data_IF_929028218166
#
_entry.id   IF_929028218166
#
_cell.length_a   1.000
_cell.length_b   1.000
_cell.length_c   1.000
_cell.angle_alpha   90.00
_cell.angle_beta   90.00
_cell.angle_gamma   90.00
#
_symmetry.space_group_name_H-M   'P 1'
#
loop_
_entity.id
_entity.type
_entity.pdbx_description
1 polymer ?
#
# COMPACT_ATOMS: atom_id res chain seq x y z
N UNK A 1 50.04 -11.52 16.67
CA UNK A 1 48.70 -11.94 17.19
C UNK A 1 47.58 -11.16 17.47
N UNK A 2 46.36 -10.76 16.66
CA UNK A 2 45.46 -10.35 17.74
C UNK A 2 44.91 -10.85 18.47
N UNK A 3 44.67 -10.17 19.63
CA UNK A 3 44.00 -10.73 20.67
C UNK A 3 42.09 -11.52 20.37
N UNK A 4 42.41 -12.43 20.38
CA UNK A 4 41.04 -13.11 20.98
C UNK A 4 40.02 -12.79 21.58
N UNK A 5 38.82 -12.45 20.99
CA UNK A 5 37.06 -12.24 21.56
C UNK A 5 36.82 -12.52 23.29
N UNK A 6 36.81 -11.98 23.70
CA UNK A 6 35.94 -12.50 24.64
C UNK A 6 34.73 -13.42 25.05
N UNK A 7 34.93 -14.40 25.50
CA UNK A 7 33.23 -15.60 24.91
C UNK A 7 32.25 -14.90 25.48
N UNK A 8 31.26 -14.61 24.65
CA UNK A 8 29.79 -14.27 24.85
C UNK A 8 29.02 -14.68 25.90
N UNK A 9 28.77 -14.00 26.65
CA UNK A 9 28.14 -13.82 28.06
C UNK A 9 26.18 -15.10 27.33
N UNK A 10 26.68 -16.04 28.11
CA UNK A 10 25.19 -16.98 28.15
C UNK A 10 24.03 -16.86 28.60
N UNK A 11 23.67 -16.42 26.75
CA UNK A 11 22.20 -16.21 27.12
C UNK A 11 21.35 -17.57 27.39
N UNK A 12 20.54 -17.41 28.45
CA UNK A 12 19.52 -18.37 29.59
C UNK A 12 19.18 -18.91 27.28
N UNK A 13 18.84 -20.35 27.46
CA UNK A 13 18.76 -21.01 26.13
C UNK A 13 16.70 -20.64 25.96
N UNK A 14 16.08 -20.39 27.44
CA UNK A 14 14.83 -19.95 26.65
C UNK A 14 14.81 -18.70 26.22
N UNK A 15 15.72 -17.40 26.22
CA UNK A 15 15.72 -16.41 25.66
C UNK A 15 16.45 -16.51 23.96
N UNK A 16 17.31 -17.20 23.79
CA UNK A 16 17.71 -17.45 22.31
C UNK A 16 16.45 -18.17 21.97
N UNK A 17 15.68 -19.24 22.64
CA UNK A 17 14.28 -19.50 22.02
C UNK A 17 13.40 -18.74 21.70
N UNK A 18 12.88 -17.83 22.51
CA UNK A 18 11.94 -17.09 22.69
C UNK A 18 12.23 -15.98 21.04
N UNK A 19 13.58 -15.73 21.21
CA UNK A 19 14.00 -14.53 20.01
C UNK A 19 14.17 -15.37 18.67
N UNK A 20 14.61 -16.79 18.61
CA UNK A 20 14.26 -16.69 17.26
C UNK A 20 12.74 -17.76 16.71
N UNK A 21 12.10 -18.13 17.60
CA UNK A 21 10.88 -17.80 17.73
C UNK A 21 9.88 -16.55 17.03
N UNK A 22 9.90 -15.42 17.87
CA UNK A 22 9.96 -14.14 17.27
C UNK A 22 9.94 -14.12 15.72
N UNK A 23 11.70 -14.14 15.80
CA UNK A 23 12.19 -13.88 14.54
C UNK A 23 11.63 -14.92 13.32
N UNK A 24 11.38 -16.27 14.14
CA UNK A 24 10.84 -17.01 12.50
C UNK A 24 9.05 -16.26 12.41
N UNK A 25 8.46 -15.91 13.27
CA UNK A 25 7.03 -15.29 13.42
C UNK A 25 7.06 -13.94 12.95
N UNK A 26 7.85 -12.79 12.86
CA UNK A 26 7.98 -11.92 12.40
C UNK A 26 8.55 -11.81 10.91
N UNK A 27 9.51 -12.76 10.60
CA UNK A 27 9.77 -13.48 9.00
C UNK A 27 8.53 -13.42 8.41
N UNK A 28 7.51 -14.42 8.62
CA UNK A 28 6.42 -14.99 8.43
C UNK A 28 5.34 -13.90 7.80
N UNK A 29 4.60 -13.14 9.00
CA UNK A 29 4.06 -12.19 9.29
C UNK A 29 3.91 -10.71 8.69
N UNK A 30 5.08 -10.25 8.89
CA UNK A 30 5.74 -9.04 7.84
C UNK A 30 5.70 -8.68 6.77
N UNK A 31 5.80 -9.72 5.75
CA UNK A 31 5.37 -9.61 4.27
C UNK A 31 4.02 -9.61 4.27
N UNK A 32 3.42 -10.87 4.93
CA UNK A 32 2.00 -11.04 4.68
C UNK A 32 0.87 -9.42 5.47
N UNK A 33 1.57 -8.88 6.26
CA UNK A 33 1.05 -7.58 6.82
C UNK A 33 1.40 -6.43 6.19
N UNK A 34 2.18 -6.66 5.29
CA UNK A 34 2.20 -5.35 4.47
C UNK A 34 1.42 -5.19 2.79
N UNK A 35 1.84 -6.43 2.45
CA UNK A 35 0.62 -7.13 1.34
C UNK A 35 -0.80 -6.82 1.98
N UNK A 36 -1.28 -7.48 3.06
CA UNK A 36 -2.68 -7.17 3.44
C UNK A 36 -2.88 -5.35 3.74
N UNK A 37 -2.08 -4.52 4.19
CA UNK A 37 -2.21 -3.58 4.51
C UNK A 37 -2.56 -2.84 3.21
N UNK A 38 -1.55 -2.81 2.05
CA UNK A 38 -1.99 -2.40 0.79
C UNK A 38 -2.99 -2.97 0.11
N UNK A 39 -2.94 -4.44 -0.13
CA UNK A 39 -3.98 -4.72 -0.56
C UNK A 39 -5.71 -3.81 -0.08
N UNK A 40 -5.67 -3.95 1.55
CA UNK A 40 -7.41 -3.66 1.79
C UNK A 40 -7.08 -1.88 1.11
N UNK A 41 -5.94 -1.09 1.40
CA UNK A 41 -6.00 0.37 0.74
C UNK A 41 -6.22 0.27 -0.59
N UNK A 42 -6.18 -0.42 -1.32
CA UNK A 42 -5.85 -0.45 -2.49
C UNK A 42 -7.22 -0.88 -2.94
N UNK A 43 -7.90 -1.50 -2.22
CA UNK A 43 -9.74 -1.84 -2.08
C UNK A 43 -10.55 -0.61 -1.58
N UNK A 44 -10.51 -0.34 -0.54
CA UNK A 44 -10.68 1.09 -0.14
C UNK A 44 -10.52 1.89 -1.24
N UNK A 45 -9.42 2.10 -1.96
CA UNK A 45 -9.46 3.40 -3.31
C UNK A 45 -10.39 2.83 -4.43
N UNK A 46 -10.37 1.59 -4.02
CA UNK A 46 -10.95 0.53 -5.92
C UNK A 46 -12.45 1.41 -5.78
N UNK A 47 -12.76 1.07 -4.71
CA UNK A 47 -14.84 1.40 -3.90
C UNK A 47 -14.79 2.73 -4.21
N UNK A 48 -14.27 4.07 -4.44
CA UNK A 48 -14.20 5.52 -4.17
C UNK A 48 -14.02 5.39 -5.98
N UNK A 49 -12.96 4.45 -6.84
CA UNK A 49 -12.72 4.61 -8.08
C UNK A 49 -13.89 3.85 -8.88
N UNK A 50 -15.10 3.04 -8.20
CA UNK A 50 -15.79 2.38 -9.20
C UNK A 50 -17.31 3.64 -9.02
N UNK A 51 -17.17 4.33 -8.29
CA UNK A 51 -18.51 5.30 -8.53
C UNK A 51 -17.80 6.23 -9.63
N UNK A 52 -16.59 6.78 -9.39
CA UNK A 52 -16.26 7.77 -10.57
C UNK A 52 -15.84 6.94 -12.08
N UNK A 53 -15.85 5.84 -12.44
CA UNK A 53 -15.85 4.97 -13.39
C UNK A 53 -17.97 4.58 -13.83
N UNK A 54 -18.38 4.85 -12.34
CA UNK A 54 -19.85 4.53 -13.13
C UNK A 54 -20.31 6.06 -13.56
N UNK A 55 -20.30 7.18 -12.85
CA UNK A 55 -20.54 8.33 -13.64
C UNK A 55 -20.07 8.76 -14.24
N UNK A 56 -18.08 8.34 -15.16
CA UNK A 56 -18.25 8.47 -16.05
C UNK A 56 -19.13 7.91 -17.45
N UNK A 57 -19.52 6.65 -16.84
CA UNK A 57 -19.89 5.61 -17.49
C UNK A 57 -21.57 6.38 -18.40
N UNK A 58 -21.70 6.62 -16.95
CA UNK A 58 -23.96 7.11 -17.23
C UNK A 58 -23.27 9.10 -18.08
N UNK A 59 -22.18 9.15 -18.14
CA UNK A 59 -21.80 10.73 -18.61
C UNK A 59 -21.42 10.35 -20.17
N UNK A 60 -20.60 9.12 -20.35
CA UNK A 60 -20.65 8.80 -21.89
C UNK A 60 -21.72 8.47 -22.06
N UNK A 61 -22.75 7.65 -21.65
CA UNK A 61 -23.99 7.21 -21.99
C UNK A 61 -25.09 8.48 -22.38
N UNK A 62 -25.70 9.19 -21.62
CA UNK A 62 -25.94 10.46 -21.87
C UNK A 62 -25.56 11.51 -22.96
N UNK A 63 -24.05 11.27 -22.98
CA UNK A 63 -23.57 12.30 -24.52
C UNK A 63 -23.84 11.51 -25.72
N UNK A 64 -23.88 10.31 -25.66
CA UNK A 64 -24.10 9.10 -26.92
C UNK A 64 -25.54 9.32 -26.89
N UNK A 65 -26.93 9.74 -25.93
CA UNK A 65 -27.57 9.54 -26.12
C UNK A 65 -28.37 10.34 -26.63
N UNK A 66 -27.35 12.22 -26.01
CA UNK A 66 -27.70 13.66 -26.91
C UNK A 66 -27.21 13.50 -28.12
N UNK A 67 -26.69 12.77 -28.73
CA UNK A 67 -26.06 12.52 -29.97
C UNK A 67 -26.79 12.08 -30.71
N UNK A 68 -27.49 11.07 -30.59
CA UNK A 68 -28.24 10.00 -31.45
C UNK A 68 -29.24 9.78 -31.00
N UNK A 69 -30.22 10.90 -30.36
CA UNK A 69 -31.57 11.36 -30.09
C UNK A 69 -31.82 12.14 -31.01
N UNK A 70 -30.67 13.31 -31.59
CA UNK A 70 -30.97 14.28 -32.75
C UNK A 70 -31.43 13.61 -33.68
N UNK A 71 -31.58 12.44 -33.93
CA UNK A 71 -31.65 11.81 -35.95
C UNK A 71 -32.64 10.81 -35.51
N UNK A 72 -34.19 10.96 -35.90
CA UNK A 72 -35.44 9.92 -36.01
C UNK A 72 -34.96 8.73 -36.37
N UNK A 73 -33.79 8.83 -37.27
CA UNK A 73 -33.32 7.28 -37.91
C UNK A 73 -32.92 6.74 -36.91
N UNK A 74 -31.67 7.34 -35.72
CA UNK A 74 -31.13 6.59 -34.94
C UNK A 74 -31.87 6.63 -33.50
N UNK A 75 -33.01 7.35 -33.16
CA UNK A 75 -33.90 7.70 -31.89
C UNK A 75 -34.21 5.83 -31.55
N UNK A 76 -33.96 4.92 -32.17
CA UNK A 76 -34.37 3.97 -31.29
C UNK A 76 -32.93 2.94 -30.90
N UNK A 77 -31.63 3.88 -31.12
CA UNK A 77 -30.36 3.49 -30.36
C UNK A 77 -29.98 4.18 -28.93
N UNK A 78 -30.89 5.32 -28.37
CA UNK A 78 -31.29 5.83 -27.47
C UNK A 78 -31.18 5.08 -26.12
N UNK A 79 -30.85 4.62 -24.95
CA UNK A 79 -31.17 4.09 -24.17
C UNK A 79 -30.76 2.52 -24.11
N UNK A 80 -29.67 2.28 -25.43
CA UNK A 80 -29.20 0.78 -25.53
C UNK A 80 -28.69 0.20 -24.93
N UNK A 81 -28.16 0.91 -23.55
CA UNK A 81 -27.53 0.40 -22.63
C UNK A 81 -28.24 0.65 -21.30
N UNK A 82 -28.69 -0.43 -20.53
CA UNK A 82 -29.09 -0.27 -19.23
C UNK A 82 -28.48 -0.16 -18.38
N UNK A 83 -29.03 0.58 -16.78
CA UNK A 83 -28.30 0.96 -16.03
C UNK A 83 -27.78 -0.34 -15.07
N UNK A 84 -28.53 -1.55 -15.68
CA UNK A 84 -27.87 -2.41 -14.66
C UNK A 84 -26.11 -2.83 -15.71
N UNK A 85 -26.00 -2.48 -16.74
CA UNK A 85 -25.21 -3.37 -17.67
C UNK A 85 -23.98 -2.00 -17.49
N UNK A 86 -24.73 -1.15 -17.69
CA UNK A 86 -23.70 0.39 -16.79
C UNK A 86 -23.26 0.27 -15.85
N UNK A 87 -23.54 -0.41 -14.54
CA UNK A 87 -22.93 -0.62 -12.98
C UNK A 87 -22.12 -1.90 -12.91
N UNK A 88 -22.71 -3.01 -13.75
CA UNK A 88 -21.82 -4.05 -14.00
C UNK A 88 -20.49 -3.94 -14.63
N UNK A 89 -20.28 -3.03 -15.83
CA UNK A 89 -19.16 -2.60 -16.36
C UNK A 89 -17.97 -1.91 -15.20
N UNK A 90 -18.95 -0.98 -15.07
CA UNK A 90 -18.03 -0.23 -13.76
C UNK A 90 -17.51 -0.73 -12.67
N UNK A 91 -18.50 -1.87 -12.18
CA UNK A 91 -17.49 -2.90 -10.74
C UNK A 91 -16.48 -4.05 -11.42
N UNK A 92 -16.58 -4.37 -13.18
CA UNK A 92 -15.44 -5.00 -13.35
C UNK A 92 -14.51 -4.27 -13.70
N UNK A 93 -14.65 -3.32 -14.61
CA UNK A 93 -13.42 -1.83 -14.59
C UNK A 93 -13.11 -2.40 -13.43
N UNK A 94 -13.61 -1.20 -12.51
CA UNK A 94 -12.50 -1.69 -10.62
C UNK A 94 -11.87 -2.82 -10.43
N UNK A 95 -12.43 -4.02 -10.25
CA UNK A 95 -11.95 -5.01 -10.10
C UNK A 95 -10.99 -5.41 -10.63
N UNK A 96 -10.93 -5.09 -12.16
CA UNK A 96 -9.78 -5.50 -13.16
C UNK A 96 -8.85 -4.56 -12.62
N UNK A 97 -8.89 -3.37 -12.46
CA UNK A 97 -8.06 -2.40 -11.58
C UNK A 97 -7.35 -2.30 -10.36
N UNK A 98 -7.93 -2.48 -9.24
CA UNK A 98 -7.89 -3.32 -8.31
C UNK A 98 -6.61 -4.44 -8.01
N UNK A 99 -7.09 -5.34 -8.84
CA UNK A 99 -6.41 -6.75 -9.33
C UNK A 99 -5.06 -6.00 -9.57
N UNK A 100 -4.80 -5.54 -11.02
CA UNK A 100 -3.74 -4.63 -11.42
C UNK A 100 -2.86 -3.97 -10.46
N UNK A 101 -3.42 -3.14 -9.60
CA UNK A 101 -3.11 -2.67 -7.91
C UNK A 101 -2.07 -3.12 -7.20
N UNK A 102 -2.63 -4.49 -7.21
CA UNK A 102 -1.84 -5.25 -5.87
C UNK A 102 -0.94 -6.01 -6.72
N UNK A 103 -1.11 -6.40 -7.98
CA UNK A 103 0.28 -7.04 -8.40
C UNK A 103 1.16 -5.96 -8.55
N UNK A 104 1.11 -4.31 -8.75
CA UNK A 104 2.21 -3.16 -9.17
C UNK A 104 2.30 -2.79 -7.70
N UNK A 105 1.83 -2.76 -6.66
CA UNK A 105 1.97 -2.21 -4.99
C UNK A 105 2.02 -3.48 -3.81
N UNK A 106 1.49 -4.41 -3.96
CA UNK A 106 1.74 -5.32 -2.91
C UNK A 106 2.17 -6.88 -3.09
N UNK A 107 2.46 -7.22 -4.41
CA UNK A 107 3.14 -7.81 -4.88
C UNK A 107 4.88 -7.73 -4.51
N UNK A 108 5.56 -6.49 -4.56
CA UNK A 108 7.00 -6.40 -4.30
C UNK A 108 6.90 -6.31 -2.85
N UNK A 109 5.84 -6.27 -1.94
CA UNK A 109 6.45 -6.81 -0.63
C UNK A 109 5.92 -8.09 -0.18
N UNK A 110 5.75 -9.31 -1.04
CA UNK A 110 6.24 -10.56 -0.94
C UNK A 110 7.79 -10.78 -0.97
N UNK A 111 8.09 -9.95 -1.81
CA UNK A 111 10.10 -9.92 -1.83
C UNK A 111 10.58 -9.37 -0.38
N UNK A 112 9.81 -8.53 0.32
CA UNK A 112 10.34 -8.42 1.48
C UNK A 112 11.02 -9.14 2.30
N UNK A 113 12.31 -9.33 2.60
CA UNK A 113 13.47 -9.36 3.56
C UNK A 113 13.53 -8.62 4.59
N UNK A 114 13.56 -8.82 5.69
CA UNK A 114 14.16 -7.98 7.08
C UNK A 114 15.66 -8.27 7.15
N UNK A 115 16.45 -7.48 7.09
CA UNK A 115 18.03 -7.82 7.23
C UNK A 115 17.94 -8.35 8.65
N UNK A 116 18.33 -9.66 8.86
CA UNK A 116 18.74 -10.24 9.97
C UNK A 116 20.00 -9.32 10.67
N UNK A 117 20.36 -9.01 11.70
CA UNK A 117 21.44 -8.70 11.79
C UNK A 117 22.71 -10.14 12.00
N UNK A 118 23.75 -9.44 11.53
CA UNK A 118 24.75 -10.52 10.72
C UNK A 118 25.03 -11.82 12.30
N UNK A 119 24.69 -12.32 11.88
CA UNK A 119 25.66 -13.83 13.47
C UNK A 119 26.94 -13.12 13.34
N UNK A 120 27.81 -13.43 14.45
CA UNK A 120 28.92 -12.64 14.66
C UNK A 120 29.88 -13.75 14.42
N UNK A 121 29.42 -14.80 13.87
CA UNK A 121 29.89 -15.84 13.20
C UNK A 121 30.27 -15.60 11.34
N UNK A 122 29.48 -14.53 11.13
CA UNK A 122 29.11 -14.28 9.48
C UNK A 122 29.60 -12.84 9.62
N UNK A 123 30.02 -11.91 10.68
CA UNK A 123 30.58 -10.82 10.43
C UNK A 123 31.70 -10.55 9.94
N UNK A 124 32.96 -11.33 9.71
CA UNK A 124 34.00 -11.10 8.99
C UNK A 124 33.69 -11.46 7.46
N UNK A 125 32.65 -12.37 6.96
CA UNK A 125 32.09 -12.27 5.50
C UNK A 125 31.71 -10.90 5.52
N UNK A 126 31.20 -10.23 5.79
CA UNK A 126 30.99 -8.58 5.40
C UNK A 126 32.70 -7.87 4.98
N UNK A 127 33.34 -8.19 5.66
CA UNK A 127 34.64 -7.53 5.68
C UNK A 127 35.57 -8.03 4.13
N UNK A 128 34.76 -9.19 3.88
CA UNK A 128 35.73 -9.95 2.28
C UNK A 128 34.73 -9.79 1.34
N UNK A 129 33.46 -9.59 1.45
CA UNK A 129 32.82 -9.24 0.42
C UNK A 129 31.98 -7.91 0.74
N UNK A 130 32.58 -6.91 0.66
CA UNK A 130 31.79 -5.53 1.18
C UNK A 130 31.04 -4.78 -0.11
N UNK A 131 31.17 -5.83 -1.48
CA UNK A 131 30.25 -5.44 -2.39
C UNK A 131 28.86 -6.06 -2.81
N UNK A 132 28.73 -7.09 -1.93
CA UNK A 132 27.37 -7.81 -2.22
C UNK A 132 26.63 -7.66 -0.99
N UNK A 133 26.91 -7.04 0.05
CA UNK A 133 25.81 -7.44 0.81
C UNK A 133 25.24 -5.32 1.62
N UNK A 134 25.59 -4.56 1.04
CA UNK A 134 24.94 -3.23 1.61
C UNK A 134 23.68 -2.90 0.60
N UNK A 135 22.87 -3.18 1.25
CA UNK A 135 21.31 -2.17 0.89
C UNK A 135 21.46 -1.27 1.17
N UNK A 136 21.25 0.22 0.08
CA UNK A 136 20.50 1.14 -0.09
C UNK A 136 20.74 2.08 1.50
N UNK A 137 20.91 2.36 1.96
CA UNK A 137 20.33 3.79 3.23
C UNK A 137 19.04 4.00 2.56
N UNK A 138 18.22 4.25 3.55
CA UNK A 138 17.22 5.53 3.01
C UNK A 138 17.75 6.53 2.16
N UNK A 139 18.28 7.26 2.83
CA UNK A 139 19.13 8.41 2.50
C UNK A 139 19.72 8.16 0.61
N UNK A 140 20.52 7.53 0.29
CA UNK A 140 21.14 6.85 -0.85
C UNK A 140 19.98 6.53 -1.69
N UNK A 141 18.82 6.11 -1.49
CA UNK A 141 17.67 6.00 -2.84
C UNK A 141 16.90 7.29 -2.55
N UNK A 142 16.58 8.09 -1.77
CA UNK A 142 15.93 9.59 -1.92
C UNK A 142 17.44 10.31 -3.35
N UNK A 143 18.67 10.47 -2.43
CA UNK A 143 19.51 11.16 -3.35
C UNK A 143 19.37 10.77 -4.65
N UNK A 144 19.68 9.42 -4.95
CA UNK A 144 19.07 8.64 -5.74
C UNK A 144 18.23 8.84 -7.18
N UNK A 145 17.02 9.01 -6.34
CA UNK A 145 15.57 9.47 -6.88
C UNK A 145 15.23 11.01 -7.43
N UNK A 146 16.44 11.94 -6.61
CA UNK A 146 16.47 13.27 -6.99
C UNK A 146 17.47 13.31 -7.90
N UNK A 147 18.38 12.42 -8.19
CA UNK A 147 19.87 12.90 -9.27
C UNK A 147 19.00 12.03 -10.60
N UNK A 148 17.81 11.16 -10.68
CA UNK A 148 17.53 10.31 -11.66
C UNK A 148 16.16 9.87 -11.60
N UNK A 149 15.37 11.48 -11.86
CA UNK A 149 13.86 11.05 -11.52
C UNK A 149 13.23 10.07 -12.78
N UNK A 150 12.80 9.34 -12.40
CA UNK A 150 11.66 8.51 -13.45
C UNK A 150 10.32 8.55 -12.63
N UNK A 151 9.13 8.50 -13.35
CA UNK A 151 8.19 8.19 -13.05
C UNK A 151 7.96 7.12 -12.03
N UNK A 152 8.54 6.55 -12.52
CA UNK A 152 8.82 5.05 -11.19
C UNK A 152 9.13 5.41 -9.90
N UNK A 153 10.16 6.29 -9.60
CA UNK A 153 10.92 6.48 -8.51
C UNK A 153 9.99 7.56 -7.71
N UNK A 154 8.96 7.88 -8.63
CA UNK A 154 8.28 9.32 -7.69
C UNK A 154 6.93 8.64 -7.47
N UNK A 155 6.23 8.47 -8.45
CA UNK A 155 4.57 7.92 -8.14
C UNK A 155 4.65 6.72 -7.85
N UNK A 156 5.31 6.18 -7.48
CA UNK A 156 4.88 4.42 -7.14
C UNK A 156 4.90 4.48 -5.18
N UNK A 157 6.03 4.92 -5.15
CA UNK A 157 6.33 5.34 -3.40
C UNK A 157 5.20 5.98 -3.39
N UNK A 158 4.64 7.16 -3.63
CA UNK A 158 3.56 8.28 -3.28
C UNK A 158 2.23 7.42 -3.82
N UNK A 159 1.77 7.05 -4.39
CA UNK A 159 0.58 5.73 -4.89
C UNK A 159 0.54 4.64 -3.53
N UNK A 160 1.85 3.86 -3.39
CA UNK A 160 1.78 3.53 -2.21
C UNK A 160 1.53 3.99 -0.94
N UNK A 161 1.84 5.32 -0.78
CA UNK A 161 1.85 5.88 0.47
C UNK A 161 -0.08 6.36 1.17
N UNK A 162 -0.48 6.89 -0.43
CA UNK A 162 -1.56 7.16 -0.58
C UNK A 162 -2.59 6.10 -0.24
N UNK A 163 -2.06 4.69 -0.85
CA UNK A 163 -2.99 3.72 -0.53
C UNK A 163 -2.76 2.91 0.70
N UNK A 164 -1.52 2.60 1.25
CA UNK A 164 -1.18 2.64 2.72
C UNK A 164 -2.13 3.18 3.93
N UNK A 165 -1.84 4.57 3.21
CA UNK A 165 -2.92 5.70 4.57
C UNK A 165 -4.53 5.35 4.41
N UNK A 166 -4.93 4.91 3.21
CA UNK A 166 -6.13 4.74 2.87
C UNK A 166 -6.38 3.23 3.91
N UNK A 167 -5.75 2.53 3.36
CA UNK A 167 -5.73 1.05 4.19
C UNK A 167 -5.86 0.93 5.84
N UNK A 168 -4.97 1.98 6.02
CA UNK A 168 -4.51 2.31 7.92
C UNK A 168 -5.91 2.83 8.38
N UNK A 169 -6.77 3.73 7.34
CA UNK A 169 -7.91 4.84 7.94
C UNK A 169 -8.56 3.03 8.10
N UNK A 170 -9.14 2.68 7.03
CA UNK A 170 -9.88 1.44 6.98
C UNK A 170 -9.93 0.34 7.85
N UNK A 171 -8.54 0.23 8.69
CA UNK A 171 -8.12 -0.51 9.87
C UNK A 171 -8.82 0.33 11.16
N UNK A 172 -8.36 1.34 11.37
CA UNK A 172 -8.64 2.57 12.39
C UNK A 172 -10.27 2.67 12.52
N UNK A 173 -10.97 2.38 11.45
CA UNK A 173 -12.41 2.93 11.02
C UNK A 173 -13.02 1.51 11.59
N UNK A 174 -12.40 0.26 11.41
CA UNK A 174 -13.02 -1.36 12.08
C UNK A 174 -12.78 -0.79 13.56
N UNK A 175 -11.73 -0.68 13.71
CA UNK A 175 -11.44 -0.60 15.09
C UNK A 175 -12.43 0.23 16.23
N UNK A 176 -12.79 1.66 15.46
CA UNK A 176 -13.75 2.10 16.23
C UNK A 176 -14.94 1.67 16.64
N UNK A 177 -15.43 1.49 15.10
CA UNK A 177 -16.81 0.85 15.18
C UNK A 177 -16.78 -0.23 15.94
N UNK A 178 -16.16 -1.42 16.26
CA UNK A 178 -16.18 -2.62 16.80
C UNK A 178 -16.07 -2.11 18.53
N UNK A 179 -14.76 -1.26 18.91
CA UNK A 179 -15.03 -0.95 19.84
C UNK A 179 -15.61 -0.45 20.60
N UNK A 180 -16.59 1.07 19.54
CA UNK A 180 -17.55 1.84 20.08
C UNK A 180 -19.13 1.00 20.34
N UNK A 181 -19.54 0.06 19.87
CA UNK A 181 -20.65 -1.00 19.61
C UNK A 181 -20.41 -1.67 20.86
N UNK A 182 -19.30 -2.22 21.15
CA UNK A 182 -18.82 -3.17 21.61
C UNK A 182 -18.94 -3.07 23.55
N UNK A 183 -18.60 -1.29 24.06
CA UNK A 183 -18.50 -0.41 25.14
C UNK A 183 -19.15 0.26 25.39
N UNK A 184 -20.66 0.75 24.17
CA UNK A 184 -21.91 1.60 24.92
C UNK A 184 -22.47 1.06 25.38
N UNK A 185 -23.28 -0.12 25.54
CA UNK A 185 -23.31 -0.98 26.21
C UNK A 185 -23.15 -0.98 28.27
N UNK A 186 -21.56 -1.06 28.08
CA UNK A 186 -21.07 -1.10 29.38
C UNK A 186 -20.70 -0.12 29.82
N UNK A 187 -20.05 0.93 28.93
CA UNK A 187 -19.69 2.44 29.79
C UNK A 187 -20.06 3.64 29.07
N UNK A 188 -21.76 3.20 28.70
CA UNK A 188 -22.15 4.83 28.28
C UNK A 188 -21.77 5.03 27.01
N UNK A 189 -22.38 5.82 26.11
CA UNK A 189 -22.09 6.50 25.06
C UNK A 189 -21.04 7.82 24.66
N UNK A 190 -21.07 8.43 25.57
CA UNK A 190 -19.36 9.22 26.03
C UNK A 190 -17.91 8.12 26.01
N UNK A 191 -18.27 7.89 27.04
CA UNK A 191 -16.69 7.13 27.45
C UNK A 191 -16.87 5.94 26.20
N UNK A 192 -17.23 5.39 25.58
CA UNK A 192 -17.54 4.27 24.51
C UNK A 192 -16.80 5.40 23.52
N UNK A 193 -17.19 6.36 22.98
CA UNK A 193 -16.85 7.24 21.85
C UNK A 193 -15.87 7.68 21.94
N UNK A 194 -15.26 8.01 22.89
CA UNK A 194 -13.95 8.85 22.92
C UNK A 194 -12.98 7.42 23.24
N UNK A 195 -13.22 6.27 23.97
CA UNK A 195 -12.13 5.60 23.67
C UNK A 195 -12.13 5.04 22.44
N UNK A 196 -12.89 4.35 21.98
CA UNK A 196 -13.12 3.85 20.47
C UNK A 196 -12.23 5.05 19.41
N UNK A 197 -12.33 6.51 19.88
CA UNK A 197 -11.49 7.39 18.97
C UNK A 197 -10.31 7.41 18.96
N UNK A 198 -10.13 7.45 20.91
CA UNK A 198 -8.64 7.32 21.33
C UNK A 198 -7.79 5.74 20.58
N UNK A 199 -7.91 4.65 20.36
CA UNK A 199 -7.85 3.68 19.98
C UNK A 199 -7.36 3.44 18.20
N UNK A 200 -8.71 4.33 17.58
CA UNK A 200 -8.76 4.14 16.27
C UNK A 200 -7.26 5.07 15.77
N UNK A 201 -7.30 6.18 16.50
CA UNK A 201 -5.53 7.12 16.38
C UNK A 201 -4.74 6.56 16.48
N UNK A 202 -4.79 5.71 17.41
CA UNK A 202 -3.58 4.32 18.15
C UNK A 202 -3.45 3.85 16.95
N UNK A 203 -4.06 3.13 16.64
CA UNK A 203 -4.15 2.22 15.37
C UNK A 203 -3.78 2.55 14.57
N UNK A 204 -4.25 3.79 14.07
CA UNK A 204 -3.78 4.19 12.49
C UNK A 204 -2.24 4.66 12.85
N UNK A 205 -1.73 5.54 14.07
CA UNK A 205 -0.35 5.93 14.48
C UNK A 205 0.68 4.47 14.09
N UNK A 206 0.14 3.14 15.11
CA UNK A 206 0.84 2.38 14.96
C UNK A 206 1.03 1.54 14.06
N UNK A 207 -0.30 1.37 12.79
CA UNK A 207 0.09 0.55 11.58
C UNK A 207 1.02 1.37 10.60
N UNK A 208 0.74 2.96 10.32
CA UNK A 208 1.54 4.02 9.34
C UNK A 208 2.95 3.32 9.85
N UNK A 209 3.23 3.46 11.49
CA UNK A 209 4.72 3.43 11.44
C UNK A 209 5.57 1.87 11.70
N UNK A 210 4.58 1.00 11.98
CA UNK A 210 5.06 -0.41 11.75
C UNK A 210 5.32 -0.90 10.45
N UNK A 211 4.29 -1.15 9.82
CA UNK A 211 3.81 -1.22 8.66
C UNK A 211 4.04 -0.68 7.32
N UNK A 212 3.43 1.07 7.16
CA UNK A 212 3.14 1.69 6.34
C UNK A 212 4.32 2.35 5.79
N UNK A 213 5.51 2.59 6.38
CA UNK A 213 6.49 3.35 6.21
C UNK A 213 7.46 2.32 5.55
N UNK A 214 7.13 1.02 5.83
CA UNK A 214 8.16 -0.18 5.37
C UNK A 214 7.51 -0.64 3.81
N UNK A 215 5.97 -0.60 3.75
CA UNK A 215 5.81 -0.65 2.74
C UNK A 215 6.13 0.36 1.39
N UNK A 216 6.43 1.40 1.42
CA UNK A 216 6.58 2.85 1.24
C UNK A 216 7.81 2.27 0.26
N UNK A 217 9.18 2.11 1.53
CA UNK A 217 10.11 1.93 1.47
C UNK A 217 10.73 1.05 0.66
N UNK A 218 10.01 -0.46 0.72
CA UNK A 218 10.17 -1.27 -0.11
C UNK A 218 9.94 -1.43 -1.36
N UNK A 219 8.76 -0.65 -1.65
CA UNK A 219 8.01 -0.40 -3.36
C UNK A 219 9.40 0.96 -3.50
N UNK A 220 9.70 2.09 -2.86
CA UNK A 220 10.81 2.39 -3.58
C UNK A 220 12.30 1.72 -3.97
N UNK A 221 12.65 0.56 -3.10
CA UNK A 221 13.54 -0.11 -3.22
C UNK A 221 13.49 -1.20 -4.67
N UNK A 222 12.45 -1.31 -4.68
CA UNK A 222 11.81 -2.13 -5.92
C UNK A 222 11.63 -1.24 -6.81
N UNK A 223 11.35 -0.41 -7.19
CA UNK A 223 11.36 0.64 -8.02
C UNK A 223 13.36 1.24 -8.80
N UNK A 224 13.67 1.23 -7.96
CA UNK A 224 15.24 1.98 -7.75
C UNK A 224 16.07 0.72 -8.82
N UNK A 225 15.71 -0.61 -7.73
CA UNK A 225 16.45 -1.78 -8.38
C UNK A 225 15.76 -1.96 -10.18
N UNK A 226 14.72 -2.21 -10.26
CA UNK A 226 14.04 -2.41 -11.73
C UNK A 226 14.67 -1.27 -12.82
N UNK A 227 14.42 0.20 -12.36
CA UNK A 227 15.03 1.21 -12.71
C UNK A 227 16.42 1.00 -13.01
N UNK A 228 17.73 0.49 -12.55
CA UNK A 228 18.87 0.59 -12.99
C UNK A 228 19.15 -0.66 -13.46
N UNK A 229 17.93 -2.22 -13.13
CA UNK A 229 18.03 -3.19 -14.24
C UNK A 229 17.76 -3.02 -16.08
N UNK A 230 16.90 -1.75 -15.86
CA UNK A 230 16.14 -1.49 -17.19
C UNK A 230 16.70 0.01 -17.97
N UNK A 231 17.82 -0.58 -18.92
CA UNK A 231 18.29 1.01 -19.25
C UNK A 231 16.86 1.94 -19.65
N UNK A 232 17.14 3.24 -19.48
CA UNK A 232 16.28 4.33 -19.26
C UNK A 232 15.15 4.17 -20.44
N UNK A 233 15.00 3.92 -21.62
CA UNK A 233 13.88 4.53 -22.19
C UNK A 233 12.55 3.04 -21.95
N UNK A 234 13.69 2.02 -21.38
CA UNK A 234 12.64 0.82 -20.97
C UNK A 234 12.02 1.13 -19.63
N UNK A 235 13.00 1.65 -18.72
CA UNK A 235 12.58 2.02 -17.28
C UNK A 235 11.32 3.22 -17.55
N UNK A 236 11.52 3.94 -18.46
CA UNK A 236 10.57 4.96 -18.64
C UNK A 236 9.11 4.46 -19.19
N UNK A 237 8.66 3.20 -19.66
CA UNK A 237 8.08 2.95 -20.45
C UNK A 237 7.09 1.56 -19.56
N UNK A 238 7.67 1.03 -18.68
CA UNK A 238 7.53 0.21 -17.42
C UNK A 238 7.09 0.82 -16.11
N UNK A 239 8.12 2.32 -16.07
CA UNK A 239 7.43 3.24 -15.32
C UNK A 239 5.72 3.80 -15.39
N UNK A 240 6.00 4.71 -16.84
CA UNK A 240 4.08 5.28 -16.90
C UNK A 240 3.46 3.81 -17.16
N UNK A 241 3.47 2.36 -17.54
CA UNK A 241 2.25 1.72 -17.25
C UNK A 241 2.03 1.34 -16.17
N UNK A 242 3.20 1.16 -15.35
CA UNK A 242 2.64 1.12 -13.37
C UNK A 242 2.41 2.36 -13.10
N UNK A 243 2.31 3.72 -13.61
CA UNK A 243 2.11 4.91 -12.96
C UNK A 243 0.64 5.08 -13.64
N UNK A 244 -0.05 4.55 -14.82
CA UNK A 244 -1.00 4.82 -15.35
C UNK A 244 -2.28 3.47 -14.17
N UNK A 245 -1.66 2.44 -13.68
CA UNK A 245 -2.40 2.09 -12.80
C UNK A 245 -2.79 2.37 -11.38
N UNK A 246 -1.47 2.66 -11.18
CA UNK A 246 -1.29 2.98 -9.51
C UNK A 246 -1.88 4.74 -9.43
N UNK A 247 -1.81 6.00 -10.55
CA UNK A 247 -1.91 7.46 -10.26
C UNK A 247 -3.68 7.02 -9.69
N UNK A 248 -4.64 6.91 -10.75
CA UNK A 248 -5.87 7.07 -10.38
C UNK A 248 -5.90 6.39 -9.11
N UNK A 249 -5.68 5.39 -8.60
CA UNK A 249 -6.21 4.85 -7.15
C UNK A 249 -5.44 5.75 -6.20
N UNK A 250 -4.15 6.29 -6.17
CA UNK A 250 -3.42 7.21 -5.37
C UNK A 250 -4.41 8.12 -5.42
N UNK A 251 -5.02 9.04 -6.70
CA UNK A 251 -6.04 9.84 -6.50
C UNK A 251 -7.24 9.68 -5.69
N UNK A 252 -8.03 8.53 -6.02
CA UNK A 252 -9.47 8.05 -5.23
C UNK A 252 -9.02 8.27 -4.40
N UNK A 253 -7.57 7.70 -3.34
CA UNK A 253 -7.47 7.14 -1.88
C UNK A 253 -7.41 8.51 -1.42
N UNK A 254 -6.57 9.64 -2.09
CA UNK A 254 -6.27 11.30 -1.78
C UNK A 254 -7.98 11.70 -1.40
N UNK A 255 -8.63 11.58 -2.60
CA UNK A 255 -9.90 12.32 -2.43
C UNK A 255 -10.69 11.98 -1.31
N UNK A 256 -10.82 10.72 -1.69
CA UNK A 256 -11.46 10.11 0.16
C UNK A 256 -10.20 9.74 1.43
N UNK A 257 -9.45 10.39 1.56
CA UNK A 257 -8.98 10.91 3.00
C UNK A 257 -9.16 11.87 3.91
N UNK A 258 -10.75 12.54 3.01
CA UNK A 258 -11.53 13.02 4.20
C UNK A 258 -12.19 12.30 5.59
N UNK A 259 -11.32 10.82 5.80
CA UNK A 259 -11.63 10.10 6.60
C UNK A 259 -10.89 10.37 7.87
N UNK A 260 -9.73 10.48 7.45
CA UNK A 260 -8.35 11.07 8.93
C UNK A 260 -9.13 12.14 9.49
N UNK A 261 -9.54 13.29 8.88
CA UNK A 261 -10.30 14.00 9.71
C UNK A 261 -11.38 14.11 10.75
N UNK A 262 -11.69 13.05 10.08
CA UNK A 262 -12.96 12.50 10.79
C UNK A 262 -12.95 11.80 12.36
N UNK A 263 -11.65 11.19 12.50
CA UNK A 263 -11.08 10.72 13.71
C UNK A 263 -10.98 12.06 14.75
N UNK A 264 -10.76 13.36 14.12
CA UNK A 264 -10.54 14.70 15.04
C UNK A 264 -11.76 15.46 15.34
N UNK A 265 -13.12 15.11 14.78
CA UNK A 265 -14.11 15.90 15.07
C UNK A 265 -15.34 14.57 15.57
#
# INVERSE_FOLDING_TARGET
MPPRPPPASSSTPFLADVSRFLGAFRWAFMPLGLVALVAVGVHSAADTLDERLLALVDRVDAGFDALVGRYSLTAPLVEWVSLEQRTRIARFLALAWELAADVVLALPALGYRESAAPVPAEAWRVVLEPQKAARPTWHQLWSRCLRKPTPMRWLRPLATAAVVLAGACAVARLIQGSVYLSWRELFGDGAADVAARALAVASLVGVLVSLGWRAVLRNLQHADAVCEEAGGRAALRRGLLGCAVVVPLAVAAVVDATPVLSFFR
#
